data_IF_855371764900
#
_entry.id   IF_855371764900
#
_cell.length_a   1.000
_cell.length_b   1.000
_cell.length_c   1.000
_cell.angle_alpha   90.00
_cell.angle_beta   90.00
_cell.angle_gamma   90.00
#
_symmetry.space_group_name_H-M   'P 1'
#
loop_
_entity.id
_entity.type
_entity.pdbx_description
1 polymer ?
#
# COMPACT_ATOMS: atom_id res chain seq x y z
N UNK A 1 -16.16 -3.79 -1.43
CA UNK A 1 -14.48 -3.57 -0.70
C UNK A 1 -13.39 -3.79 -1.50
N UNK A 2 -13.75 -2.74 -1.82
CA UNK A 2 -11.56 -2.31 -2.78
C UNK A 2 -10.43 -2.83 -2.30
N UNK A 3 -9.46 -2.55 -3.45
CA UNK A 3 -8.29 -2.89 -3.02
C UNK A 3 -7.37 -2.20 -3.71
N UNK A 4 -6.22 -1.96 -2.84
CA UNK A 4 -5.32 -0.82 -3.12
C UNK A 4 -3.80 -1.79 -2.64
N UNK A 5 -3.14 -1.62 -4.09
CA UNK A 5 -1.86 -2.69 -3.78
C UNK A 5 -0.39 -1.75 -4.09
N UNK A 6 0.17 -1.07 -2.69
CA UNK A 6 1.23 -0.32 -2.55
C UNK A 6 2.61 -1.53 -3.17
N UNK A 7 3.63 -0.90 -4.28
CA UNK A 7 4.37 -1.71 -4.47
C UNK A 7 5.74 -0.86 -4.19
N UNK A 8 7.05 -1.49 -3.79
CA UNK A 8 8.11 -0.82 -3.62
C UNK A 8 9.63 -1.69 -3.54
N UNK A 9 10.54 -1.33 -4.15
CA UNK A 9 11.82 -1.93 -4.45
C UNK A 9 12.17 -1.63 -3.00
N UNK A 10 11.76 -0.92 -1.99
CA UNK A 10 12.83 -0.86 -0.58
C UNK A 10 11.85 -1.13 0.51
N UNK A 11 12.12 -2.30 1.14
CA UNK A 11 11.74 -2.96 2.58
C UNK A 11 11.29 -1.59 3.66
N UNK A 12 11.79 -0.92 3.33
CA UNK A 12 11.82 0.34 4.83
C UNK A 12 10.62 1.09 4.59
N UNK A 13 9.73 1.29 3.43
CA UNK A 13 8.51 1.31 2.96
C UNK A 13 7.42 1.39 3.54
N UNK A 14 7.41 -0.39 3.68
CA UNK A 14 6.84 -1.16 4.39
C UNK A 14 6.82 -1.21 6.01
N UNK A 15 8.09 -1.50 6.41
CA UNK A 15 8.05 -0.96 7.75
C UNK A 15 7.44 0.44 8.54
N UNK A 16 7.81 1.31 7.58
CA UNK A 16 7.50 2.53 7.43
C UNK A 16 5.42 2.66 7.93
N UNK A 17 5.24 2.03 6.70
CA UNK A 17 3.59 2.32 6.75
C UNK A 17 2.97 1.27 7.89
N UNK A 18 3.40 0.07 8.18
CA UNK A 18 3.16 -0.57 9.35
C UNK A 18 3.31 -0.03 10.55
N UNK A 19 4.48 0.99 10.71
CA UNK A 19 4.56 1.43 12.09
C UNK A 19 3.26 2.82 11.82
N UNK A 20 2.90 3.66 10.78
CA UNK A 20 2.18 4.51 10.39
C UNK A 20 1.37 3.90 10.75
N UNK A 21 0.78 3.12 10.45
CA UNK A 21 -1.21 2.71 10.46
C UNK A 21 -1.30 2.28 11.57
N UNK A 22 -0.61 1.59 12.63
CA UNK A 22 -0.38 1.52 13.90
C UNK A 22 -0.71 2.54 15.17
N UNK A 23 -0.03 3.49 14.77
CA UNK A 23 -0.34 5.02 15.54
C UNK A 23 -1.18 5.93 14.81
N UNK A 24 -2.22 5.41 13.74
CA UNK A 24 -2.70 6.52 13.14
C UNK A 24 -3.78 6.45 13.77
N UNK A 25 -4.04 7.71 14.35
CA UNK A 25 -5.00 8.37 15.24
C UNK A 25 -6.93 7.81 14.94
N UNK A 26 -6.77 8.10 13.15
CA UNK A 26 -8.33 7.91 13.03
C UNK A 26 -9.04 6.57 13.65
N UNK A 27 -7.36 5.29 13.13
CA UNK A 27 -7.98 3.85 13.53
C UNK A 27 -7.64 3.45 14.60
N UNK A 28 -8.48 2.35 15.07
CA UNK A 28 -8.18 1.55 16.09
C UNK A 28 -7.63 -0.04 15.44
N UNK A 29 -6.47 -0.66 16.37
CA UNK A 29 -6.54 -2.25 15.86
C UNK A 29 -7.46 -2.94 16.47
N UNK A 30 -8.07 -4.07 15.49
CA UNK A 30 -9.17 -5.08 16.01
C UNK A 30 -8.04 -6.45 16.62
N UNK A 31 -7.55 -6.96 15.08
CA UNK A 31 -6.81 -8.17 15.21
C UNK A 31 -5.88 -8.17 14.14
N UNK A 32 -5.20 -9.01 13.96
CA UNK A 32 -4.23 -9.81 13.33
C UNK A 32 -4.44 -11.42 12.67
N UNK A 33 -4.40 -11.82 11.61
CA UNK A 33 -3.65 -12.87 11.16
C UNK A 33 -2.57 -13.19 10.88
N UNK A 34 -2.08 -14.42 10.11
CA UNK A 34 -0.71 -14.95 9.80
C UNK A 34 -0.16 -13.43 9.22
N UNK A 35 -1.05 -12.65 8.21
CA UNK A 35 -0.54 -11.68 6.94
C UNK A 35 -0.92 -10.63 7.05
N UNK A 36 -1.68 -10.63 8.03
CA UNK A 36 -3.00 -9.55 7.59
C UNK A 36 -3.34 -8.88 9.12
N UNK A 37 -3.34 -6.87 8.70
CA UNK A 37 -3.46 -6.45 10.20
C UNK A 37 -5.06 -5.85 9.92
N UNK A 38 -5.95 -5.74 10.57
CA UNK A 38 -7.49 -5.70 10.74
C UNK A 38 -7.38 -4.80 11.78
N UNK A 39 -8.06 -2.96 10.90
CA UNK A 39 -8.51 -1.93 11.54
C UNK A 39 -9.49 -1.10 11.41
N UNK A 40 -10.44 -0.69 12.25
CA UNK A 40 -11.35 -0.07 12.58
C UNK A 40 -11.33 1.35 12.58
N UNK A 41 -12.67 2.38 12.14
CA UNK A 41 -12.08 3.30 12.37
C UNK A 41 -12.80 3.66 13.90
N UNK A 42 -12.57 4.83 14.63
CA UNK A 42 -13.03 4.80 16.06
C UNK A 42 -14.46 5.08 16.12
N UNK A 43 -15.12 5.24 15.23
CA UNK A 43 -16.82 5.68 15.50
C UNK A 43 -17.23 4.67 14.73
N UNK A 44 -16.79 3.29 14.00
CA UNK A 44 -17.30 2.39 13.44
C UNK A 44 -17.27 0.64 13.78
N UNK A 45 -18.40 0.15 13.52
CA UNK A 45 -18.07 -1.28 14.29
C UNK A 45 -17.68 -2.21 13.19
N UNK A 46 -17.43 -1.40 11.48
CA UNK A 46 -17.10 -2.67 10.46
C UNK A 46 -15.73 -2.29 9.97
N UNK A 47 -14.80 -3.07 9.79
CA UNK A 47 -13.29 -3.46 9.43
C UNK A 47 -13.41 -2.22 8.25
N UNK A 48 -12.64 -0.87 8.15
CA UNK A 48 -12.71 0.07 7.32
C UNK A 48 -11.09 -0.25 6.67
N UNK A 49 -9.73 -0.77 7.14
CA UNK A 49 -9.02 -1.39 6.54
C UNK A 49 -8.34 -2.91 6.96
N UNK A 50 -7.80 -3.31 5.73
CA UNK A 50 -7.18 -4.67 5.54
C UNK A 50 -5.60 -4.39 5.24
N UNK A 51 -4.99 -4.77 6.65
CA UNK A 51 -3.26 -4.39 5.43
C UNK A 51 -2.93 -5.50 5.50
N UNK A 52 -2.53 -6.35 3.91
CA UNK A 52 -1.80 -7.52 4.03
C UNK A 52 -0.62 -7.13 3.01
N UNK A 53 0.77 -8.24 3.77
CA UNK A 53 2.20 -8.22 3.40
C UNK A 53 2.58 -9.24 2.86
N UNK A 54 3.15 -8.83 1.39
CA UNK A 54 3.62 -10.11 0.18
C UNK A 54 5.22 -9.46 0.03
N UNK A 55 6.32 -10.52 0.27
CA UNK A 55 7.50 -10.38 -0.54
C UNK A 55 7.45 -11.17 -1.84
N UNK A 56 7.38 -10.59 -2.92
CA UNK A 56 6.72 -11.00 -4.30
C UNK A 56 7.58 -11.10 -5.41
N UNK A 57 7.54 -12.02 -5.93
CA UNK A 57 8.35 -13.04 -7.20
C UNK A 57 8.13 -11.88 -8.46
N UNK A 58 8.49 -11.92 -9.81
CA UNK A 58 7.99 -11.68 -10.86
C UNK A 58 6.82 -12.55 -11.61
N UNK A 59 6.56 -13.96 -10.83
CA UNK A 59 5.62 -14.68 -10.89
C UNK A 59 4.38 -13.84 -11.05
N UNK A 60 4.47 -13.62 -9.61
CA UNK A 60 3.08 -12.95 -8.96
C UNK A 60 2.93 -11.48 -9.52
N UNK A 61 3.25 -10.82 -10.28
CA UNK A 61 3.15 -9.98 -11.04
C UNK A 61 2.98 -10.30 -12.52
N UNK A 62 3.30 -10.98 -13.00
CA UNK A 62 2.82 -12.07 -14.18
C UNK A 62 1.31 -12.55 -13.92
N UNK A 63 0.83 -12.58 -12.65
CA UNK A 63 -0.31 -13.58 -12.66
C UNK A 63 -1.45 -12.69 -12.22
N UNK A 64 -1.28 -11.35 -11.44
CA UNK A 64 -2.35 -10.49 -10.43
C UNK A 64 -2.24 -9.05 -11.86
N UNK A 65 -1.51 -8.53 -12.30
CA UNK A 65 -1.27 -7.99 -13.02
C UNK A 65 -1.84 -7.90 -14.55
N UNK A 66 -2.13 -6.52 -15.42
CA UNK A 66 -2.66 -6.95 -16.60
C UNK A 66 -1.25 -6.41 -17.31
N UNK A 67 -1.19 -6.81 -18.79
CA UNK A 67 0.60 -6.43 -19.49
C UNK A 67 0.59 -5.26 -19.34
N UNK A 68 0.22 -4.28 -19.17
CA UNK A 68 0.14 -2.56 -19.17
C UNK A 68 1.12 -2.77 -17.33
N UNK A 69 0.35 -2.95 -16.75
CA UNK A 69 1.01 -2.92 -15.33
C UNK A 69 2.15 -3.41 -15.18
N UNK A 70 2.50 -4.69 -15.60
CA UNK A 70 3.53 -5.53 -15.61
C UNK A 70 4.70 -4.77 -16.22
N UNK A 71 4.74 -4.31 -17.70
CA UNK A 71 5.40 -3.60 -18.44
C UNK A 71 5.98 -2.59 -17.83
N UNK A 72 5.01 -1.24 -17.15
CA UNK A 72 5.50 -0.39 -16.35
C UNK A 72 6.00 -1.02 -14.77
N UNK A 73 5.51 -1.69 -13.90
CA UNK A 73 6.37 -2.11 -12.97
C UNK A 73 7.76 -3.06 -13.24
N UNK A 74 7.83 -3.79 -14.34
CA UNK A 74 9.23 -4.54 -14.47
C UNK A 74 10.32 -2.95 -14.96
N UNK A 75 9.69 -1.76 -15.51
CA UNK A 75 10.73 -1.21 -16.31
C UNK A 75 11.01 -0.44 -14.86
N UNK A 76 10.13 -0.68 -13.93
CA UNK A 76 10.52 0.30 -12.25
C UNK A 76 11.24 -0.47 -11.33
N UNK A 77 11.12 -1.64 -11.19
CA UNK A 77 11.77 -2.41 -10.17
C UNK A 77 12.91 -3.09 -11.38
N UNK A 78 13.71 -2.60 -12.53
CA UNK A 78 13.95 -3.66 -12.82
C UNK A 78 14.63 -4.96 -13.19
N UNK A 79 13.29 -5.43 -12.78
CA UNK A 79 13.80 -7.25 -12.36
C UNK A 79 14.15 -7.45 -11.09
N UNK A 80 14.22 -6.22 -10.47
CA UNK A 80 14.87 -6.90 -8.59
C UNK A 80 14.00 -7.10 -7.92
N UNK A 81 14.29 -7.52 -6.30
CA UNK A 81 13.20 -7.70 -5.58
C UNK A 81 12.04 -6.34 -5.33
N UNK A 82 11.24 -6.94 -4.95
CA UNK A 82 10.15 -6.15 -3.97
C UNK A 82 9.29 -6.55 -3.51
N UNK A 83 8.60 -5.51 -2.82
CA UNK A 83 7.25 -5.77 -1.83
C UNK A 83 6.39 -4.87 -2.45
N UNK A 84 5.09 -6.00 -2.05
CA UNK A 84 3.63 -5.11 -2.19
C UNK A 84 3.19 -5.60 -1.09
N UNK A 85 2.24 -4.59 -0.41
CA UNK A 85 1.27 -4.57 0.44
C UNK A 85 0.04 -3.98 -0.02
N UNK A 86 -0.81 -4.60 0.61
CA UNK A 86 -2.38 -4.05 -0.24
C UNK A 86 -2.99 -3.65 0.80
N UNK A 87 -4.17 -2.66 0.60
CA UNK A 87 -5.06 -2.12 1.76
C UNK A 87 -6.58 -2.32 0.84
N UNK A 88 -7.04 -3.55 2.12
CA UNK A 88 -8.28 -3.24 1.09
C UNK A 88 -9.50 -2.22 2.09
N UNK A 89 -10.05 -1.46 1.29
CA UNK A 89 -10.44 -0.72 1.86
C UNK A 89 -12.39 -0.45 1.44
N UNK A 90 -13.48 0.14 2.62
CA UNK A 90 -14.59 0.61 2.19
C UNK A 90 -14.80 2.20 1.95
N UNK A 91 -14.31 3.23 2.49
CA UNK A 91 -14.46 4.61 2.34
C UNK A 91 -13.54 5.22 1.06
N UNK A 92 -13.19 5.16 0.11
CA UNK A 92 -12.22 6.35 -0.47
C UNK A 92 -11.69 7.87 0.21
N UNK A 93 -12.74 8.53 0.56
CA UNK A 93 -12.74 9.51 0.92
C UNK A 93 -11.41 9.58 2.60
N UNK A 94 -11.76 8.33 3.79
CA UNK A 94 -10.85 7.90 4.55
C UNK A 94 -9.54 7.42 3.66
N UNK A 95 -9.64 6.00 2.94
CA UNK A 95 -8.32 5.78 1.89
C UNK A 95 -7.60 7.31 1.49
N UNK A 96 -7.90 8.32 0.83
CA UNK A 96 -7.29 9.30 0.72
C UNK A 96 -6.42 10.32 1.55
N UNK A 97 -7.13 10.46 2.69
CA UNK A 97 -6.81 10.88 3.77
C UNK A 97 -5.78 9.99 4.24
N UNK A 98 -5.50 9.16 4.49
CA UNK A 98 -4.90 8.18 4.82
C UNK A 98 -3.35 7.97 4.62
N UNK A 99 -3.74 7.90 2.73
CA UNK A 99 -2.75 8.16 1.85
C UNK A 99 -2.08 9.32 2.20
N UNK A 100 -2.64 10.18 1.74
CA UNK A 100 -1.96 11.87 2.11
C UNK A 100 -1.17 12.12 3.53
N UNK A 101 -1.93 11.57 4.64
CA UNK A 101 -0.87 11.76 5.77
C UNK A 101 0.49 11.03 5.40
N UNK A 102 0.24 9.82 5.41
CA UNK A 102 1.28 9.16 4.96
C UNK A 102 2.29 9.37 3.78
N UNK A 103 1.87 10.06 2.68
CA UNK A 103 3.04 10.54 2.11
C UNK A 103 3.62 11.67 2.79
N UNK A 104 2.86 12.48 3.82
CA UNK A 104 3.76 13.63 4.30
C UNK A 104 4.49 13.00 5.15
N UNK A 105 4.41 12.21 5.79
CA UNK A 105 5.31 11.23 7.09
C UNK A 105 6.27 10.84 6.09
N UNK A 106 6.55 9.95 4.86
CA UNK A 106 7.51 9.42 4.11
C UNK A 106 8.36 10.52 3.66
N UNK A 107 7.49 12.21 3.56
CA UNK A 107 9.09 13.43 3.10
C UNK A 107 9.55 13.52 4.33
N UNK A 108 9.31 12.92 5.75
CA UNK A 108 10.35 13.19 6.95
C UNK A 108 11.38 12.28 6.77
N UNK A 109 11.74 11.23 5.86
CA UNK A 109 12.22 10.36 6.14
C UNK A 109 13.36 10.24 4.84
N UNK A 110 13.02 10.61 3.61
CA UNK A 110 14.02 10.28 2.87
C UNK A 110 13.64 11.24 1.08
N UNK A 111 14.48 11.54 0.66
CA UNK A 111 14.64 12.42 -0.57
C UNK A 111 14.79 11.80 -1.91
N UNK A 112 15.29 10.66 -1.61
CA UNK A 112 15.62 9.41 -2.72
C UNK A 112 14.76 9.17 -3.70
N UNK A 113 14.62 9.05 -4.72
CA UNK A 113 14.34 9.03 -6.13
C UNK A 113 13.53 7.58 -6.48
N UNK A 114 13.59 6.89 -5.56
CA UNK A 114 13.03 5.37 -6.12
C UNK A 114 11.44 4.67 -5.03
N UNK A 115 11.23 5.87 -5.21
CA UNK A 115 9.45 5.25 -4.24
C UNK A 115 8.27 5.83 -5.54
N UNK A 116 7.90 4.86 -6.05
CA UNK A 116 6.74 4.52 -6.62
C UNK A 116 5.79 3.47 -5.96
N UNK A 117 4.49 4.08 -5.15
CA UNK A 117 2.98 3.51 -4.83
C UNK A 117 2.16 3.52 -6.12
N UNK A 118 1.99 2.69 -6.33
CA UNK A 118 0.87 2.92 -7.34
C UNK A 118 -0.49 2.12 -7.12
N UNK A 119 -1.81 2.95 -7.89
CA UNK A 119 -3.05 2.63 -6.91
C UNK A 119 -4.74 2.56 -7.67
N UNK A 120 -5.02 1.06 -7.10
CA UNK A 120 -6.43 1.37 -7.34
C UNK A 120 -6.90 0.08 -8.51
N UNK A 121 -7.38 -0.99 -8.41
CA UNK A 121 -7.87 -1.90 -9.24
C UNK A 121 -9.41 -1.17 -9.84
N UNK A 122 -10.22 -0.62 -8.75
CA UNK A 122 -11.49 0.24 -9.22
C UNK A 122 -11.59 0.71 -10.25
N UNK A 123 -10.18 1.84 -10.62
CA UNK A 123 -10.17 3.20 -11.88
C UNK A 123 -8.55 2.67 -13.32
N UNK A 124 -7.76 1.58 -12.57
CA UNK A 124 -7.23 1.20 -13.18
C UNK A 124 -5.71 2.25 -13.36
N UNK A 125 -5.49 3.72 -12.73
CA UNK A 125 -4.47 5.06 -12.67
C UNK A 125 -3.57 4.79 -11.82
N UNK A 126 -2.77 4.20 -12.70
CA UNK A 126 -1.33 4.31 -12.09
C UNK A 126 -0.85 5.71 -11.72
N UNK A 127 -0.97 5.91 -10.28
CA UNK A 127 -1.01 7.22 -9.68
C UNK A 127 0.84 6.95 -9.52
N UNK A 128 1.79 7.93 -9.91
CA UNK A 128 3.12 7.90 -8.98
C UNK A 128 2.69 8.76 -7.63
N UNK A 129 3.39 8.14 -6.68
CA UNK A 129 3.45 8.53 -4.77
C UNK A 129 4.77 9.38 -5.38
N UNK A 130 5.56 10.00 -5.24
CA UNK A 130 6.56 10.72 -5.34
C UNK A 130 6.47 11.59 -3.71
N UNK A 131 7.29 11.44 -2.65
CA UNK A 131 7.24 12.31 -1.53
C UNK A 131 7.44 13.59 -2.16
#
# INVERSE_FOLDING_TARGET
MEVLSIISNKKVILEYFNSFIKHYSSLKFESSDSDTNFYTKLNSKKNEIFFHFLFNSKEEIDLNFTIDDQLHISSFIKNSPFYIFDIQYRDELFLNKLLFDFKVKLNEIQHDENLIVLLSYTNSTIKHFYP
#
